data_IF_357790685132
#
_entry.id   IF_357790685132
#
_cell.length_a   1.000
_cell.length_b   1.000
_cell.length_c   1.000
_cell.angle_alpha   90.00
_cell.angle_beta   90.00
_cell.angle_gamma   90.00
#
_symmetry.space_group_name_H-M   'P 1'
#
loop_
_entity.id
_entity.type
_entity.pdbx_description
1 polymer ?
#
# COMPACT_ATOMS: atom_id res chain seq x y z
N UNK A 1 45.58 7.04 59.41
CA UNK A 1 44.53 7.52 60.34
C UNK A 1 44.80 5.52 60.63
N UNK A 2 44.80 4.61 59.45
CA UNK A 2 45.31 3.13 59.19
C UNK A 2 45.96 3.08 60.47
N UNK A 3 47.66 3.85 59.65
CA UNK A 3 48.32 3.43 60.35
C UNK A 3 48.58 3.36 62.13
N UNK A 4 47.91 4.82 62.56
CA UNK A 4 48.14 5.11 64.04
C UNK A 4 46.86 4.51 64.67
N UNK A 5 46.04 4.11 64.62
CA UNK A 5 45.33 3.06 65.24
C UNK A 5 45.87 1.45 65.19
N UNK A 6 46.36 0.73 64.22
CA UNK A 6 47.29 -0.41 64.20
C UNK A 6 48.36 -0.88 65.76
N UNK A 7 49.11 0.24 65.84
CA UNK A 7 50.08 1.09 66.96
C UNK A 7 49.22 0.53 68.59
N UNK A 8 48.03 0.85 68.57
CA UNK A 8 47.22 0.87 69.20
C UNK A 8 46.32 -0.63 69.78
N UNK A 9 46.46 -1.56 68.45
CA UNK A 9 46.12 -2.42 68.65
C UNK A 9 44.73 -2.97 67.97
N UNK A 10 43.98 -2.13 67.62
CA UNK A 10 42.68 -2.09 66.86
C UNK A 10 42.83 -2.17 65.31
N UNK A 11 41.92 -3.07 64.38
CA UNK A 11 42.35 -3.62 63.38
C UNK A 11 40.86 -2.93 62.78
N UNK A 12 40.95 -2.26 61.52
CA UNK A 12 40.15 -2.23 60.76
C UNK A 12 39.66 -2.47 59.70
N UNK A 13 38.62 -3.47 59.30
CA UNK A 13 38.10 -4.23 58.77
C UNK A 13 37.51 -4.07 57.26
N UNK A 14 36.54 -2.86 57.67
CA UNK A 14 35.78 -2.22 56.52
C UNK A 14 35.84 -0.51 57.25
N UNK A 15 36.23 -0.08 56.23
CA UNK A 15 35.77 1.49 56.79
C UNK A 15 34.73 2.32 54.86
N UNK A 16 33.52 2.37 55.72
CA UNK A 16 32.32 3.10 54.91
C UNK A 16 31.97 3.94 55.00
N UNK A 17 32.11 4.63 53.53
CA UNK A 17 32.28 6.33 53.18
C UNK A 17 30.85 6.60 53.21
N UNK A 18 30.28 7.14 54.03
CA UNK A 18 29.28 7.74 54.55
C UNK A 18 27.91 8.58 53.92
N UNK A 19 29.20 9.83 53.44
CA UNK A 19 28.37 10.91 52.65
C UNK A 19 29.69 11.81 51.93
N UNK A 20 29.95 11.92 50.61
CA UNK A 20 30.74 12.69 50.26
C UNK A 20 29.59 13.84 49.55
N UNK A 21 29.91 15.09 49.75
CA UNK A 21 28.83 16.09 49.48
C UNK A 21 29.49 17.34 48.54
N UNK A 22 29.75 17.21 46.76
CA UNK A 22 30.36 18.20 46.41
C UNK A 22 29.12 19.45 46.22
N UNK A 23 30.23 20.56 45.89
CA UNK A 23 29.77 21.63 45.80
C UNK A 23 28.25 21.73 45.45
N UNK A 24 27.28 22.23 45.55
CA UNK A 24 26.14 22.37 44.80
C UNK A 24 25.49 23.04 43.72
N UNK A 25 26.79 24.11 43.14
CA UNK A 25 26.85 23.91 41.89
C UNK A 25 27.10 23.07 41.01
N UNK A 26 28.68 22.32 41.08
CA UNK A 26 28.79 20.98 40.67
C UNK A 26 27.95 20.32 40.11
N UNK A 27 27.06 19.40 41.65
CA UNK A 27 25.67 18.57 41.65
C UNK A 27 25.15 19.32 40.33
N UNK A 28 24.37 20.65 40.30
CA UNK A 28 23.66 20.86 39.62
C UNK A 28 24.03 20.36 38.14
N UNK A 29 25.65 21.23 37.99
CA UNK A 29 25.94 20.89 36.50
C UNK A 29 26.53 19.28 36.32
N UNK A 30 26.64 18.80 36.74
CA UNK A 30 26.92 17.02 36.73
C UNK A 30 25.51 16.98 36.21
N UNK A 31 24.39 17.02 37.17
CA UNK A 31 22.82 16.31 36.89
C UNK A 31 22.25 17.15 35.52
N UNK A 32 22.58 18.30 34.99
CA UNK A 32 22.19 18.69 33.88
C UNK A 32 22.73 18.14 32.80
N UNK A 33 24.20 17.65 32.87
CA UNK A 33 25.04 16.93 31.71
C UNK A 33 24.77 15.38 31.69
N UNK A 34 24.49 15.18 32.57
CA UNK A 34 23.60 13.72 32.49
C UNK A 34 22.11 13.45 32.18
N UNK A 35 21.58 14.35 32.59
CA UNK A 35 20.00 14.45 31.47
C UNK A 35 20.29 14.82 30.17
N UNK A 36 21.25 16.19 29.79
CA UNK A 36 21.43 16.19 28.08
C UNK A 36 21.59 14.97 27.44
N UNK A 37 23.06 14.34 28.33
CA UNK A 37 23.82 13.03 27.57
C UNK A 37 22.48 11.84 27.65
N UNK A 38 21.30 11.77 28.12
CA UNK A 38 20.38 11.25 28.50
C UNK A 38 19.04 11.18 27.79
N UNK A 39 19.23 12.64 27.33
CA UNK A 39 18.26 13.30 26.46
C UNK A 39 18.74 12.91 25.04
N UNK A 40 20.13 13.00 24.40
CA UNK A 40 20.39 12.76 23.36
C UNK A 40 20.46 11.72 22.90
N UNK A 41 20.74 10.46 23.99
CA UNK A 41 20.54 9.32 23.46
C UNK A 41 19.29 8.73 23.32
N UNK A 42 18.47 9.21 24.25
CA UNK A 42 16.70 8.79 23.98
C UNK A 42 16.33 9.55 22.31
N UNK A 43 17.08 10.33 21.84
CA UNK A 43 16.40 11.44 21.04
C UNK A 43 16.85 10.60 19.70
N UNK A 44 17.99 9.87 19.52
CA UNK A 44 18.87 9.67 18.59
C UNK A 44 18.15 7.95 18.42
N UNK A 45 17.77 7.20 19.38
CA UNK A 45 17.09 6.32 19.61
C UNK A 45 15.61 6.86 18.72
N UNK A 46 15.03 7.59 19.34
CA UNK A 46 13.50 7.87 18.39
C UNK A 46 13.62 8.33 17.63
N UNK A 47 14.31 8.73 16.70
CA UNK A 47 14.85 9.24 15.59
C UNK A 47 15.16 8.07 14.64
N UNK A 48 16.34 6.84 15.00
CA UNK A 48 16.46 5.47 14.49
C UNK A 48 15.25 4.96 14.54
N UNK A 49 13.63 5.09 15.17
CA UNK A 49 12.80 4.03 15.30
C UNK A 49 11.79 4.92 14.15
N UNK A 50 11.32 6.28 14.35
CA UNK A 50 10.91 6.60 13.64
C UNK A 50 11.43 6.60 12.11
N UNK A 51 12.59 6.53 11.38
CA UNK A 51 13.57 6.14 10.17
C UNK A 51 12.60 4.94 10.08
N UNK A 52 12.81 3.68 10.72
CA UNK A 52 12.65 2.17 10.45
C UNK A 52 10.87 2.28 10.18
N UNK A 53 10.12 3.28 11.32
CA UNK A 53 8.70 2.61 11.01
C UNK A 53 8.20 3.50 9.51
N UNK A 54 8.89 4.70 9.06
CA UNK A 54 8.51 5.06 7.39
C UNK A 54 8.95 4.51 6.87
N UNK A 55 10.26 4.08 6.61
CA UNK A 55 10.76 3.18 5.52
C UNK A 55 9.95 1.70 5.44
N UNK A 56 9.77 1.15 6.65
CA UNK A 56 8.78 -0.71 6.12
C UNK A 56 7.71 0.10 6.31
N UNK A 57 6.72 1.61 6.55
CA UNK A 57 5.59 1.41 6.04
C UNK A 57 5.70 2.12 4.61
N UNK A 58 6.62 2.66 3.72
CA UNK A 58 6.81 2.85 2.66
C UNK A 58 6.98 1.65 1.62
N UNK A 59 8.10 0.27 2.44
CA UNK A 59 7.95 -0.77 1.34
C UNK A 59 6.71 -1.69 1.64
N UNK A 60 5.71 -1.47 2.59
CA UNK A 60 4.86 -2.24 2.94
C UNK A 60 3.43 -1.59 1.50
N UNK A 61 3.53 -0.44 1.72
CA UNK A 61 2.67 0.15 0.73
C UNK A 61 3.10 0.16 -0.68
N UNK A 62 4.68 -0.01 -1.33
CA UNK A 62 4.95 -0.39 -2.58
C UNK A 62 4.78 -1.85 -2.67
N UNK A 63 4.76 -2.97 -1.88
CA UNK A 63 4.80 -3.96 -2.04
C UNK A 63 3.17 -4.52 -1.72
N UNK A 64 2.14 -4.01 -1.47
CA UNK A 64 0.53 -4.09 -1.42
C UNK A 64 0.22 -3.59 -2.97
N UNK A 65 0.92 -2.55 -3.56
CA UNK A 65 0.61 -1.95 -4.39
C UNK A 65 0.81 -3.44 -5.69
N UNK A 66 2.09 -3.61 -5.25
CA UNK A 66 2.88 -4.61 -6.75
C UNK A 66 1.77 -5.89 -6.74
N UNK A 67 1.44 -6.09 -5.08
CA UNK A 67 0.81 -7.66 -4.88
C UNK A 67 -1.02 -7.56 -5.74
N UNK A 68 -1.00 -6.18 -5.56
CA UNK A 68 -2.42 -5.86 -6.01
C UNK A 68 -2.56 -5.73 -7.76
N UNK A 69 -1.43 -5.05 -8.27
CA UNK A 69 -1.44 -4.94 -9.49
C UNK A 69 -1.01 -7.04 -10.37
N UNK A 70 -0.25 -7.07 -9.66
CA UNK A 70 0.18 -9.04 -9.57
C UNK A 70 -1.80 -9.88 -9.64
N UNK A 71 -2.21 -9.38 -8.55
CA UNK A 71 -3.25 -10.26 -8.94
C UNK A 71 -4.30 -9.76 -9.80
N UNK A 72 -4.28 -8.56 -10.07
CA UNK A 72 -5.31 -8.14 -11.18
C UNK A 72 -4.77 -8.42 -12.68
N UNK A 73 -3.60 -8.50 -12.98
CA UNK A 73 -2.81 -8.89 -14.14
C UNK A 73 -3.23 -10.67 -14.66
N UNK A 74 -3.00 -11.23 -13.48
CA UNK A 74 -3.38 -13.11 -13.45
C UNK A 74 -4.75 -12.95 -13.18
N UNK A 75 -5.80 -12.25 -12.72
CA UNK A 75 -6.87 -12.40 -13.26
C UNK A 75 -7.49 -11.80 -13.96
N UNK A 76 -6.72 -10.96 -15.03
CA UNK A 76 -7.00 -10.66 -16.69
C UNK A 76 -6.72 -12.22 -17.38
N UNK A 77 -5.58 -12.68 -17.28
CA UNK A 77 -5.08 -13.89 -17.88
C UNK A 77 -5.77 -15.16 -17.39
N UNK A 78 -6.72 -14.98 -16.01
CA UNK A 78 -7.51 -16.13 -16.17
C UNK A 78 -9.15 -16.16 -16.76
N UNK A 79 -9.40 -14.19 -17.05
CA UNK A 79 -10.42 -14.30 -17.78
C UNK A 79 -10.20 -14.78 -19.22
N UNK A 80 -9.50 -14.11 -19.98
CA UNK A 80 -9.31 -13.97 -21.45
C UNK A 80 -8.46 -15.36 -21.27
N UNK A 81 -7.79 -16.09 -20.56
CA UNK A 81 -7.83 -17.63 -20.91
C UNK A 81 -8.91 -18.40 -20.74
N UNK A 82 -10.21 -18.56 -20.02
CA UNK A 82 -11.29 -18.88 -19.89
C UNK A 82 -12.17 -18.52 -20.92
N UNK A 83 -12.27 -16.92 -21.42
CA UNK A 83 -13.47 -16.63 -22.63
C UNK A 83 -12.93 -17.85 -23.58
N UNK A 84 -11.33 -17.53 -24.23
CA UNK A 84 -10.81 -18.68 -25.12
C UNK A 84 -11.44 -20.10 -25.31
N UNK A 85 -11.31 -20.61 -24.17
CA UNK A 85 -11.85 -22.05 -23.64
C UNK A 85 -12.46 -21.70 -24.35
N UNK A 86 -13.96 -21.15 -23.39
CA UNK A 86 -15.70 -20.89 -24.48
C UNK A 86 -15.99 -21.00 -24.95
N UNK A 87 -14.98 -20.04 -25.76
CA UNK A 87 -15.13 -19.83 -27.45
C UNK A 87 -14.92 -21.29 -28.09
N UNK A 88 -13.34 -21.82 -27.83
CA UNK A 88 -13.63 -23.46 -28.67
C UNK A 88 -14.27 -24.38 -28.50
N UNK A 89 -15.11 -24.19 -27.21
CA UNK A 89 -16.07 -24.84 -27.06
C UNK A 89 -17.29 -24.69 -27.65
N UNK A 90 -17.35 -23.35 -27.96
CA UNK A 90 -18.92 -23.26 -28.60
C UNK A 90 -18.33 -23.51 -29.92
N UNK A 91 -17.57 -23.28 -30.48
CA UNK A 91 -17.13 -23.48 -32.54
C UNK A 91 -17.19 -24.88 -32.37
N UNK A 92 -16.80 -25.91 -31.31
CA UNK A 92 -16.85 -26.80 -31.63
C UNK A 92 -18.14 -27.64 -31.63
N UNK A 93 -18.92 -26.79 -30.83
CA UNK A 93 -20.81 -27.56 -30.97
C UNK A 93 -21.88 -27.29 -31.72
N UNK A 94 -21.03 -25.65 -32.31
CA UNK A 94 -22.37 -25.12 -33.32
C UNK A 94 -21.41 -24.81 -34.41
N UNK A 95 -21.85 -25.84 -35.50
CA UNK A 95 -21.33 -25.42 -36.87
C UNK A 95 -21.82 -24.34 -37.90
N UNK A 96 -20.57 -23.66 -37.55
CA UNK A 96 -21.12 -22.44 -38.96
C UNK A 96 -20.71 -20.88 -38.21
N UNK A 97 -21.03 -20.98 -36.98
CA UNK A 97 -20.77 -19.84 -35.95
C UNK A 97 -19.64 -19.07 -35.97
N UNK A 98 -19.08 -17.74 -36.78
CA UNK A 98 -17.87 -16.98 -36.79
C UNK A 98 -17.58 -16.80 -35.27
N UNK A 99 -15.69 -16.64 -34.68
CA UNK A 99 -16.05 -15.68 -33.85
C UNK A 99 -16.32 -14.82 -33.19
N UNK A 100 -16.32 -13.98 -34.58
CA UNK A 100 -17.09 -12.59 -34.93
C UNK A 100 -18.63 -12.87 -33.86
N UNK A 101 -19.29 -13.23 -34.55
CA UNK A 101 -21.02 -13.77 -33.69
C UNK A 101 -20.66 -14.34 -32.14
N UNK A 102 -20.14 -14.82 -31.65
CA UNK A 102 -19.42 -15.56 -30.45
C UNK A 102 -19.30 -14.07 -29.35
N UNK A 103 -17.96 -13.05 -30.26
CA UNK A 103 -17.78 -12.34 -29.35
C UNK A 103 -18.74 -10.96 -29.15
N UNK A 104 -20.03 -11.35 -30.25
CA UNK A 104 -21.21 -10.11 -30.08
C UNK A 104 -21.97 -10.48 -29.52
N UNK A 105 -22.16 -11.77 -28.89
CA UNK A 105 -22.74 -12.27 -27.59
C UNK A 105 -22.64 -11.94 -26.57
N UNK A 106 -21.21 -12.36 -26.67
CA UNK A 106 -20.57 -11.87 -24.85
C UNK A 106 -20.98 -10.70 -24.92
N UNK A 107 -20.59 -9.54 -26.05
CA UNK A 107 -20.64 -7.87 -25.94
C UNK A 107 -22.28 -8.01 -25.27
N UNK A 108 -22.81 -8.05 -26.20
CA UNK A 108 -24.34 -8.09 -25.30
C UNK A 108 -24.94 -8.45 -24.14
N UNK A 109 -24.28 -10.06 -23.51
CA UNK A 109 -24.18 -10.72 -22.44
C UNK A 109 -23.63 -9.56 -21.27
N UNK A 110 -22.42 -9.12 -21.89
CA UNK A 110 -21.73 -8.16 -20.79
C UNK A 110 -22.55 -6.84 -20.55
N UNK A 111 -23.46 -6.52 -21.82
CA UNK A 111 -24.16 -4.46 -21.42
C UNK A 111 -25.17 -5.31 -20.84
N UNK A 112 -25.94 -6.58 -20.83
CA UNK A 112 -27.17 -6.87 -20.09
C UNK A 112 -26.46 -6.88 -18.30
N UNK A 113 -25.19 -7.90 -18.05
CA UNK A 113 -24.42 -7.66 -17.06
C UNK A 113 -24.72 -6.16 -15.98
N UNK A 114 -23.73 -5.80 -17.05
CA UNK A 114 -23.82 -4.03 -16.38
C UNK A 114 -24.67 -3.31 -16.11
N UNK A 115 -25.75 -3.35 -17.16
CA UNK A 115 -27.02 -3.14 -16.55
C UNK A 115 -27.68 -3.73 -15.27
N UNK A 116 -27.32 -4.88 -15.15
CA UNK A 116 -28.31 -5.38 -13.72
C UNK A 116 -27.28 -5.26 -12.57
N UNK A 117 -25.96 -5.18 -12.84
CA UNK A 117 -25.09 -4.78 -11.58
C UNK A 117 -25.35 -2.90 -11.04
N UNK A 118 -25.31 -2.62 -11.90
CA UNK A 118 -26.19 -0.52 -11.78
C UNK A 118 -27.33 -0.82 -11.23
N UNK A 119 -27.99 -1.78 -11.77
CA UNK A 119 -29.56 -1.46 -11.15
C UNK A 119 -29.19 -1.99 -9.99
N UNK A 120 -28.88 -3.17 -9.51
CA UNK A 120 -28.51 -3.52 -7.85
C UNK A 120 -27.80 -2.47 -7.51
N UNK A 121 -27.01 -1.95 -7.45
CA UNK A 121 -26.27 -0.46 -6.75
C UNK A 121 -27.02 0.30 -6.77
N UNK A 122 -28.28 0.36 -5.73
CA UNK A 122 -29.02 0.60 -4.88
C UNK A 122 -28.84 2.81 -4.65
N UNK A 123 -27.81 3.23 -5.22
CA UNK A 123 -27.32 4.42 -4.89
C UNK A 123 -27.50 5.58 -6.06
N UNK A 124 -28.74 5.82 -6.53
CA UNK A 124 -29.28 7.04 -6.90
C UNK A 124 -28.62 7.89 -8.18
N UNK A 125 -27.97 6.77 -8.87
CA UNK A 125 -28.33 7.00 -9.88
C UNK A 125 -28.99 6.79 -11.33
N UNK A 126 -29.91 8.12 -11.61
CA UNK A 126 -30.90 7.89 -13.25
C UNK A 126 -29.83 7.59 -14.03
N UNK A 127 -29.44 6.68 -14.80
CA UNK A 127 -29.42 6.65 -15.88
C UNK A 127 -30.37 6.15 -17.03
N UNK A 128 -30.62 7.47 -17.81
CA UNK A 128 -31.37 7.26 -19.39
C UNK A 128 -30.44 6.51 -20.19
N UNK A 129 -30.77 5.30 -20.55
CA UNK A 129 -30.44 4.35 -21.54
C UNK A 129 -31.38 4.96 -22.59
N UNK A 130 -30.95 5.32 -23.73
CA UNK A 130 -31.49 5.42 -25.22
C UNK A 130 -31.60 4.10 -25.99
N UNK A 131 -33.09 3.72 -25.66
CA UNK A 131 -33.11 1.95 -26.24
C UNK A 131 -33.81 2.37 -27.55
N UNK A 132 -32.98 2.40 -28.36
CA UNK A 132 -33.16 1.96 -29.72
C UNK A 132 -32.21 1.05 -30.94
N UNK A 133 -32.93 0.03 -31.73
CA UNK A 133 -31.82 -0.45 -32.30
C UNK A 133 -31.07 -0.71 -32.80
N UNK A 134 -30.42 0.78 -33.64
CA UNK A 134 -29.40 1.77 -34.18
C UNK A 134 -28.50 2.62 -33.09
N UNK A 135 -28.83 2.38 -31.96
CA UNK A 135 -28.32 2.86 -31.02
C UNK A 135 -26.92 1.89 -30.62
N UNK A 136 -27.12 0.67 -30.14
CA UNK A 136 -25.90 -0.27 -30.23
C UNK A 136 -24.56 -0.11 -31.25
N UNK A 137 -25.36 0.51 -32.59
CA UNK A 137 -24.60 0.36 -33.86
C UNK A 137 -23.65 1.72 -32.74
N UNK A 138 -24.13 3.07 -32.74
CA UNK A 138 -24.17 3.94 -32.81
C UNK A 138 -22.57 4.21 -31.30
N UNK A 139 -23.14 3.79 -30.44
CA UNK A 139 -22.31 3.29 -28.74
C UNK A 139 -20.99 2.44 -29.59
N UNK A 140 -20.96 1.78 -30.10
CA UNK A 140 -19.97 0.47 -30.10
C UNK A 140 -19.10 1.94 -31.33
N UNK A 141 -19.33 2.90 -32.16
CA UNK A 141 -18.77 3.60 -32.94
C UNK A 141 -18.10 4.78 -32.27
N UNK A 142 -19.04 5.01 -31.00
CA UNK A 142 -18.58 6.35 -29.86
C UNK A 142 -17.12 5.36 -29.04
N UNK A 143 -17.49 4.79 -28.89
CA UNK A 143 -16.99 3.60 -27.50
C UNK A 143 -14.96 3.93 -28.32
N UNK A 144 -15.09 3.61 -29.56
CA UNK A 144 -14.23 3.33 -30.78
C UNK A 144 -13.32 4.67 -30.81
N UNK A 145 -14.27 5.76 -31.51
CA UNK A 145 -13.89 7.41 -31.45
C UNK A 145 -13.46 7.86 -30.34
N UNK A 146 -13.80 7.38 -29.36
CA UNK A 146 -13.61 7.69 -27.98
C UNK A 146 -12.42 7.39 -27.37
N UNK A 147 -12.02 6.01 -27.95
CA UNK A 147 -10.73 5.44 -27.52
C UNK A 147 -9.77 5.95 -28.23
N UNK A 148 -9.65 5.93 -29.48
CA UNK A 148 -9.01 6.33 -30.83
C UNK A 148 -8.36 7.88 -30.10
N UNK A 149 -9.51 9.06 -29.63
CA UNK A 149 -9.20 10.16 -29.45
C UNK A 149 -8.29 10.46 -27.93
N UNK A 150 -8.25 9.23 -27.29
CA UNK A 150 -7.78 8.98 -25.97
C UNK A 150 -6.33 8.38 -26.12
N UNK A 151 -6.03 7.81 -27.37
CA UNK A 151 -4.91 7.49 -28.11
C UNK A 151 -4.17 8.85 -28.35
N UNK A 152 -4.72 9.41 -29.42
CA UNK A 152 -4.15 10.20 -29.93
C UNK A 152 -3.89 11.86 -29.01
N UNK A 153 -4.47 11.95 -27.69
CA UNK A 153 -3.94 12.68 -26.60
C UNK A 153 -3.25 12.38 -25.89
N UNK A 154 -2.82 11.11 -25.35
CA UNK A 154 -1.51 10.48 -25.10
C UNK A 154 -0.38 10.70 -25.80
N UNK A 155 -0.33 10.89 -26.98
CA UNK A 155 0.72 11.23 -28.05
C UNK A 155 1.64 12.96 -27.84
N UNK A 156 0.17 13.69 -27.54
CA UNK A 156 0.53 15.21 -27.21
C UNK A 156 1.29 15.60 -25.93
N UNK A 157 1.28 14.27 -24.53
CA UNK A 157 1.89 14.90 -23.28
C UNK A 157 3.39 14.82 -23.14
N UNK A 158 4.13 14.41 -24.71
CA UNK A 158 5.61 13.64 -24.16
C UNK A 158 6.14 15.19 -25.65
N UNK A 159 5.59 16.27 -25.41
CA UNK A 159 7.17 17.03 -25.27
C UNK A 159 7.06 17.99 -24.23
#
# INVERSE_FOLDING_TARGET
MYQVMGEYGYSIEHILMVDIIPDPSVRRAMNEINAAQRLLLASEFKGEADKVLIVKKAEAEAESKYLGGVGVARQRQAITDGLRENILHFSNKVEGTSAKEVMDLIMITQYFDTIRDLGNSSKNTTVFIPHGPGHVRDISSQIRDGMMAASCAQVTDVE
#
